data_IF_865574747111
#
_entry.id   IF_865574747111
#
_cell.length_a   1.000
_cell.length_b   1.000
_cell.length_c   1.000
_cell.angle_alpha   90.00
_cell.angle_beta   90.00
_cell.angle_gamma   90.00
#
_symmetry.space_group_name_H-M   'P 1'
#
loop_
_entity.id
_entity.type
_entity.pdbx_description
1 polymer ?
#
# COMPACT_ATOMS: atom_id res chain seq x y z
N UNK A 1 -16.78 9.54 10.28
CA UNK A 1 -16.31 9.82 8.82
C UNK A 1 -17.50 9.32 7.89
N UNK A 2 -18.27 8.70 7.95
CA UNK A 2 -19.52 7.43 7.39
C UNK A 2 -18.94 6.36 7.35
N UNK A 3 -19.49 5.44 6.82
CA UNK A 3 -19.33 3.89 6.31
C UNK A 3 -18.48 4.22 5.08
N UNK A 4 -18.54 4.57 4.00
CA UNK A 4 -17.75 4.66 2.75
C UNK A 4 -16.34 4.69 3.32
N UNK A 5 -15.92 5.98 4.09
CA UNK A 5 -14.42 6.23 4.18
C UNK A 5 -14.42 5.23 5.24
N UNK A 6 -15.26 4.47 6.38
CA UNK A 6 -14.59 3.81 6.92
C UNK A 6 -14.23 2.28 6.89
N UNK A 7 -15.01 1.98 5.79
CA UNK A 7 -14.97 1.00 4.71
C UNK A 7 -13.25 1.23 3.99
N UNK A 8 -13.02 1.95 3.26
CA UNK A 8 -11.92 2.63 2.84
C UNK A 8 -10.31 2.06 3.93
N UNK A 9 -10.89 2.88 5.27
CA UNK A 9 -9.59 3.00 5.73
C UNK A 9 -9.30 1.85 6.61
N UNK A 10 -10.40 1.36 7.06
CA UNK A 10 -10.53 0.09 7.70
C UNK A 10 -10.53 -1.50 6.90
N UNK A 11 -10.84 -1.39 6.06
CA UNK A 11 -10.87 -2.53 4.78
C UNK A 11 -9.90 -2.73 3.27
N UNK A 12 -9.99 -1.52 2.61
CA UNK A 12 -9.20 -1.15 1.80
C UNK A 12 -8.06 -1.11 1.63
N UNK A 13 -7.64 0.11 2.93
CA UNK A 13 -6.28 0.69 2.77
C UNK A 13 -5.62 -0.99 3.18
N UNK A 14 -5.87 -1.21 4.18
CA UNK A 14 -4.84 -2.82 4.95
C UNK A 14 -4.94 -3.52 3.80
N UNK A 15 -5.78 -4.05 3.00
CA UNK A 15 -5.80 -4.71 1.47
C UNK A 15 -4.43 -4.13 0.59
N UNK A 16 -4.41 -2.85 0.61
CA UNK A 16 -3.30 -1.85 -0.22
C UNK A 16 -1.82 -2.06 0.06
N UNK A 17 -1.24 -3.48 1.13
CA UNK A 17 -0.28 -3.65 1.94
C UNK A 17 0.04 -2.27 2.45
N UNK A 18 -1.20 -2.23 3.23
CA UNK A 18 -1.40 -1.38 4.91
C UNK A 18 -0.28 0.29 4.41
N UNK A 19 -0.65 1.19 3.02
CA UNK A 19 -0.25 1.78 3.05
C UNK A 19 -0.62 3.25 4.09
N UNK A 20 0.10 3.61 4.71
CA UNK A 20 0.44 4.31 5.31
C UNK A 20 -0.96 5.78 4.72
N UNK A 21 -1.77 5.64 5.42
CA UNK A 21 -2.48 7.24 4.76
C UNK A 21 -1.54 8.68 5.06
N UNK A 22 -1.29 9.57 4.53
CA UNK A 22 -0.59 11.06 4.47
C UNK A 22 -1.59 12.32 5.73
N UNK A 23 -1.64 13.36 6.08
CA UNK A 23 -2.04 14.23 6.19
C UNK A 23 -2.98 14.99 5.91
N UNK A 24 -2.92 15.03 3.88
CA UNK A 24 -3.87 15.71 3.15
C UNK A 24 -5.33 14.41 3.28
N UNK A 25 -4.38 13.27 3.09
CA UNK A 25 -5.90 12.31 2.54
C UNK A 25 -6.50 11.72 4.19
N UNK A 26 -6.08 12.07 5.31
CA UNK A 26 -6.49 11.94 6.09
C UNK A 26 -7.36 12.96 6.50
N UNK A 27 -7.09 14.25 6.30
CA UNK A 27 -8.10 15.20 6.52
C UNK A 27 -9.23 15.35 5.70
N UNK A 28 -8.98 15.07 4.18
CA UNK A 28 -10.13 14.74 3.14
C UNK A 28 -11.04 13.64 4.07
N UNK A 29 -10.81 12.58 4.37
CA UNK A 29 -11.58 11.53 4.81
C UNK A 29 -12.39 11.96 6.34
N UNK A 30 -11.59 12.98 6.67
CA UNK A 30 -12.32 13.61 8.24
C UNK A 30 -11.59 13.05 9.18
N UNK A 31 -10.62 12.32 9.27
CA UNK A 31 -10.28 11.77 10.16
C UNK A 31 -9.27 12.65 11.35
N UNK A 32 -8.61 13.73 10.91
CA UNK A 32 -8.42 15.45 11.44
C UNK A 32 -9.03 15.89 11.02
N UNK A 33 -9.35 17.26 11.98
CA UNK A 33 -10.60 18.65 12.11
C UNK A 33 -9.90 19.51 11.23
N UNK A 34 -8.58 19.59 11.08
CA UNK A 34 -7.77 20.49 10.76
C UNK A 34 -6.34 19.76 10.18
N UNK A 35 -5.50 20.64 9.65
CA UNK A 35 -4.33 20.45 8.93
C UNK A 35 -3.16 21.51 8.83
N UNK A 36 -2.27 21.33 9.34
CA UNK A 36 -0.92 22.11 9.53
C UNK A 36 0.19 22.33 8.60
N UNK A 37 0.95 23.51 8.35
CA UNK A 37 2.01 22.83 7.01
C UNK A 37 3.31 22.40 8.37
N UNK A 38 4.59 21.89 7.92
CA UNK A 38 5.26 20.97 8.46
C UNK A 38 6.13 21.74 9.40
N UNK A 39 6.85 23.18 9.19
CA UNK A 39 7.75 23.72 9.38
C UNK A 39 7.05 24.63 10.77
N UNK A 40 5.36 25.27 11.14
CA UNK A 40 5.43 25.37 12.18
C UNK A 40 4.28 24.82 12.53
N UNK A 41 4.44 23.48 12.51
CA UNK A 41 2.99 22.45 13.02
C UNK A 41 2.56 22.71 14.78
N UNK A 42 4.13 22.73 15.42
CA UNK A 42 3.09 22.54 16.52
C UNK A 42 3.01 23.72 17.04
N UNK A 43 3.46 25.29 16.31
CA UNK A 43 2.72 26.51 17.33
C UNK A 43 1.24 26.52 16.56
N UNK A 44 0.99 26.08 15.52
CA UNK A 44 -0.25 26.28 14.63
C UNK A 44 -1.00 25.62 15.45
N UNK A 45 -0.78 23.97 15.62
CA UNK A 45 -1.86 23.64 16.51
C UNK A 45 -2.10 23.76 17.53
N UNK A 46 -1.16 24.28 18.31
CA UNK A 46 -1.38 24.90 19.76
C UNK A 46 -2.35 26.38 19.72
N UNK A 47 -2.25 26.86 18.67
CA UNK A 47 -3.00 28.05 18.25
C UNK A 47 -4.16 27.81 18.16
N UNK A 48 -4.52 26.74 16.49
CA UNK A 48 -5.83 26.36 16.90
C UNK A 48 -6.64 25.47 18.12
N UNK A 49 -6.24 24.75 18.62
CA UNK A 49 -6.42 24.15 19.77
C UNK A 49 -6.96 24.74 21.04
N UNK A 50 -6.45 26.29 21.15
CA UNK A 50 -6.33 27.46 21.95
C UNK A 50 -7.65 28.42 21.56
N UNK A 51 -7.71 28.22 20.30
CA UNK A 51 -9.20 29.02 19.52
C UNK A 51 -10.24 28.20 19.92
N UNK A 52 -9.93 26.11 19.65
CA UNK A 52 -11.48 25.70 19.77
C UNK A 52 -11.54 25.75 21.33
N UNK A 53 -11.13 25.36 22.32
CA UNK A 53 -11.39 25.98 23.33
C UNK A 53 -12.04 27.06 23.76
N UNK A 54 -11.43 28.04 23.55
CA UNK A 54 -12.08 29.41 24.02
C UNK A 54 -13.15 29.78 23.08
N UNK A 55 -13.47 28.50 21.88
CA UNK A 55 -14.92 29.10 20.92
C UNK A 55 -14.90 30.29 19.96
N UNK A 56 -13.77 30.42 19.80
CA UNK A 56 -13.43 30.96 18.50
C UNK A 56 -13.43 30.09 17.35
N UNK A 57 -13.22 29.11 17.97
CA UNK A 57 -13.01 28.22 16.19
C UNK A 57 -13.91 27.00 16.12
N UNK A 58 -14.81 27.19 15.40
CA UNK A 58 -15.84 25.20 15.73
C UNK A 58 -15.18 24.15 14.54
N UNK A 59 -15.08 23.77 15.63
CA UNK A 59 -14.78 22.42 14.04
C UNK A 59 -16.04 21.97 14.11
N UNK A 60 -16.33 21.69 12.23
CA UNK A 60 -17.37 21.09 11.78
C UNK A 60 -16.89 19.60 11.52
N UNK A 61 -17.82 18.55 11.99
CA UNK A 61 -18.05 17.05 12.01
C UNK A 61 -19.07 17.00 11.37
N UNK A 62 -18.73 15.65 10.56
CA UNK A 62 -19.68 15.43 9.75
C UNK A 62 -21.43 14.93 11.49
N UNK A 63 -22.38 15.06 11.08
CA UNK A 63 -23.54 14.50 11.40
C UNK A 63 -23.53 13.29 11.75
N UNK A 64 -24.04 12.95 13.03
CA UNK A 64 -24.03 11.14 13.00
C UNK A 64 -25.02 10.69 11.82
N UNK A 65 -25.09 9.51 11.71
CA UNK A 65 -25.86 8.68 10.03
C UNK A 65 -27.32 9.29 10.37
N UNK A 66 -27.61 9.79 9.24
CA UNK A 66 -29.11 9.49 9.19
C UNK A 66 -29.87 8.33 9.02
N UNK A 67 -31.15 7.86 9.50
CA UNK A 67 -32.41 6.49 9.31
C UNK A 67 -31.72 6.14 7.71
N UNK A 68 -32.31 7.02 6.68
CA UNK A 68 -31.56 6.33 5.24
C UNK A 68 -30.08 6.16 5.29
N UNK A 69 -29.53 6.55 5.91
CA UNK A 69 -27.99 5.74 6.03
C UNK A 69 -27.42 4.98 6.84
N UNK A 70 -27.81 4.87 7.79
CA UNK A 70 -27.90 3.31 8.64
C UNK A 70 -29.09 2.54 7.71
N UNK A 71 -30.00 2.61 6.87
CA UNK A 71 -31.06 1.39 6.59
C UNK A 71 -30.91 1.37 5.51
N UNK A 72 -30.53 1.93 4.68
CA UNK A 72 -29.88 1.82 2.95
C UNK A 72 -28.59 1.76 2.64
N UNK A 73 -28.47 3.04 2.65
CA UNK A 73 -26.31 2.88 2.18
C UNK A 73 -25.34 2.03 2.78
N UNK A 74 -25.65 1.82 4.17
CA UNK A 74 -24.87 1.12 5.00
C UNK A 74 -25.01 -0.22 4.76
N UNK A 75 -25.97 -0.95 5.07
CA UNK A 75 -26.12 -2.63 4.36
C UNK A 75 -25.52 -2.60 2.72
N UNK A 76 -25.85 -1.31 1.67
CA UNK A 76 -25.70 -1.88 0.29
C UNK A 76 -23.35 -1.38 0.67
N UNK A 77 -23.16 -0.84 1.05
CA UNK A 77 -21.78 -0.54 1.46
C UNK A 77 -21.05 -2.07 1.83
N UNK A 78 -21.70 -2.75 2.99
CA UNK A 78 -20.83 -3.83 3.42
C UNK A 78 -21.49 -5.04 2.54
N UNK A 79 -22.40 -4.77 1.99
CA UNK A 79 -22.59 -6.10 0.78
C UNK A 79 -21.59 -5.97 -0.05
N UNK A 80 -21.11 -4.61 -1.04
CA UNK A 80 -20.23 -4.11 -1.89
C UNK A 80 -19.09 -4.94 -1.17
N UNK A 81 -18.36 -4.17 0.09
CA UNK A 81 -17.08 -4.53 0.09
C UNK A 81 -17.03 -6.04 0.52
N UNK A 82 -17.87 -6.70 1.35
CA UNK A 82 -18.01 -8.63 1.33
C UNK A 82 -17.92 -9.18 -0.20
N UNK A 83 -18.49 -8.27 -0.88
CA UNK A 83 -18.23 -8.90 -2.47
C UNK A 83 -17.07 -9.00 -3.10
N UNK A 84 -16.34 -7.82 -2.61
CA UNK A 84 -14.41 -7.35 -3.01
C UNK A 84 -13.76 -8.04 -1.79
N UNK A 85 -13.76 -8.43 -0.94
CA UNK A 85 -13.42 -9.27 -0.23
C UNK A 85 -13.07 -10.80 -0.44
N UNK A 86 -14.12 -11.42 -0.74
CA UNK A 86 -14.23 -12.49 -1.43
C UNK A 86 -13.38 -12.39 -2.98
N UNK A 87 -13.90 -11.89 -3.62
CA UNK A 87 -13.21 -11.60 -4.93
C UNK A 87 -11.65 -11.38 -4.70
N UNK A 88 -11.50 -11.09 -3.42
CA UNK A 88 -9.66 -10.38 -3.48
C UNK A 88 -8.71 -11.43 -2.67
N UNK A 89 -9.47 -11.92 -1.43
CA UNK A 89 -9.20 -12.70 -0.60
C UNK A 89 -9.23 -14.29 -0.25
N UNK A 90 -10.83 -14.33 -0.89
CA UNK A 90 -11.86 -15.41 -0.63
C UNK A 90 -11.49 -15.84 1.00
N UNK A 91 -11.26 -16.97 1.40
CA UNK A 91 -11.24 -17.14 3.11
C UNK A 91 -10.10 -17.50 3.64
N UNK A 92 -9.22 -16.94 2.47
CA UNK A 92 -7.91 -16.98 3.49
C UNK A 92 -7.49 -16.69 4.81
N UNK A 93 -8.23 -15.11 4.94
CA UNK A 93 -8.18 -14.36 5.83
C UNK A 93 -9.50 -14.28 6.82
N UNK A 94 -9.08 -14.11 8.13
CA UNK A 94 -10.56 -13.86 9.02
C UNK A 94 -10.66 -12.51 9.24
N UNK A 95 -9.83 -11.78 10.09
CA UNK A 95 -9.49 -10.87 10.24
C UNK A 95 -10.43 -9.05 9.37
N UNK A 96 -9.94 -9.06 7.90
CA UNK A 96 -10.76 -8.49 7.25
C UNK A 96 -12.52 -8.75 7.46
N UNK A 97 -13.01 -9.61 7.70
CA UNK A 97 -14.46 -9.86 7.61
C UNK A 97 -15.32 -9.76 9.01
N UNK A 98 -14.60 -9.67 9.74
CA UNK A 98 -14.37 -9.58 11.54
C UNK A 98 -14.60 -8.34 11.47
N UNK A 99 -13.80 -7.57 10.92
CA UNK A 99 -13.64 -5.81 10.85
C UNK A 99 -15.27 -5.94 10.50
N UNK A 100 -15.21 -6.61 8.89
CA UNK A 100 -16.79 -5.57 8.09
C UNK A 100 -18.05 -6.24 9.03
N UNK A 101 -18.23 -7.24 9.60
CA UNK A 101 -19.09 -7.41 10.80
C UNK A 101 -18.92 -6.41 12.22
N UNK A 102 -17.97 -5.80 12.66
CA UNK A 102 -17.93 -5.07 13.41
C UNK A 102 -18.69 -3.33 13.14
N UNK A 103 -17.82 -3.65 11.78
CA UNK A 103 -18.95 -2.02 11.22
C UNK A 103 -20.45 -2.18 10.59
N UNK A 104 -20.62 -3.06 10.26
CA UNK A 104 -21.86 -3.58 10.12
C UNK A 104 -22.91 -3.76 11.66
N UNK A 105 -22.33 -3.92 12.72
CA UNK A 105 -22.81 -4.03 13.64
C UNK A 105 -22.63 -2.58 14.61
N UNK A 106 -21.97 -1.68 13.91
CA UNK A 106 -21.79 -0.58 14.44
C UNK A 106 -22.92 0.58 14.30
N UNK A 107 -23.76 -0.07 12.82
CA UNK A 107 -24.90 1.17 12.43
C UNK A 107 -26.07 0.59 13.38
N UNK A 108 -25.98 0.10 14.70
CA UNK A 108 -27.08 -0.24 15.33
C UNK A 108 -26.41 -0.20 16.95
N UNK A 109 -24.92 -0.27 17.21
CA UNK A 109 -24.55 -0.15 18.26
C UNK A 109 -24.56 0.99 18.99
N UNK A 110 -24.18 1.39 20.37
CA UNK A 110 -23.96 2.58 20.99
C UNK A 110 -22.15 2.66 20.73
N UNK A 111 -22.15 3.58 21.03
CA UNK A 111 -20.24 3.17 21.50
C UNK A 111 -19.42 2.64 21.84
N UNK A 112 -19.99 2.39 23.45
CA UNK A 112 -19.14 1.52 24.27
C UNK A 112 -19.62 0.12 23.92
N UNK A 113 -20.80 -0.03 23.55
CA UNK A 113 -20.91 -1.45 22.89
C UNK A 113 -19.91 -2.02 21.59
N UNK A 114 -19.83 -1.14 20.55
CA UNK A 114 -18.62 -0.69 19.59
C UNK A 114 -17.56 -1.40 20.32
N UNK A 115 -16.95 -0.90 21.41
CA UNK A 115 -15.99 -0.79 21.19
C UNK A 115 -15.62 -2.06 22.25
N UNK A 116 -16.66 -2.68 23.54
CA UNK A 116 -16.34 -3.60 23.75
C UNK A 116 -16.45 -5.29 22.45
N UNK A 117 -17.20 -5.12 22.11
CA UNK A 117 -16.96 -5.86 20.66
C UNK A 117 -15.42 -5.96 19.87
N UNK A 118 -15.72 -4.92 19.56
CA UNK A 118 -13.74 -4.68 19.09
C UNK A 118 -12.61 -5.17 19.69
N UNK A 119 -12.84 -5.30 21.58
CA UNK A 119 -11.86 -5.61 22.48
C UNK A 119 -12.35 -7.34 22.13
N UNK A 120 -13.24 -7.26 22.35
CA UNK A 120 -13.85 -9.36 22.01
C UNK A 120 -13.39 -9.53 20.60
N UNK A 121 -13.51 -9.33 19.67
CA UNK A 121 -12.97 -9.30 18.17
C UNK A 121 -11.13 -9.39 17.98
N UNK A 122 -10.30 -8.21 18.80
CA UNK A 122 -9.25 -8.39 19.09
C UNK A 122 -8.51 -9.46 19.83
N UNK A 123 -9.41 -9.63 20.86
CA UNK A 123 -9.03 -11.00 21.84
C UNK A 123 -8.83 -12.19 20.63
N UNK A 124 -9.39 -12.33 20.61
CA UNK A 124 -10.24 -14.03 19.59
C UNK A 124 -9.47 -14.08 18.24
N UNK A 125 -8.45 -12.43 17.58
CA UNK A 125 -8.07 -12.92 16.47
C UNK A 125 -6.48 -13.02 16.62
N UNK A 126 -6.08 -12.30 18.10
CA UNK A 126 -4.67 -12.26 18.15
C UNK A 126 -4.26 -13.49 19.45
N UNK A 127 -5.44 -14.16 19.51
CA UNK A 127 -4.61 -15.68 20.12
C UNK A 127 -4.78 -16.73 19.15
N UNK A 128 -5.28 -16.39 18.19
CA UNK A 128 -5.73 -17.36 16.51
C UNK A 128 -4.26 -17.90 16.12
N UNK A 129 -4.54 -19.00 15.52
CA UNK A 129 -3.43 -19.56 14.55
C UNK A 129 -3.11 -18.52 13.68
N UNK A 130 -4.20 -17.88 13.04
CA UNK A 130 -3.50 -16.94 11.52
C UNK A 130 -2.78 -15.64 12.23
N UNK A 131 -3.47 -15.40 13.14
CA UNK A 131 -1.76 -14.47 13.56
C UNK A 131 -0.65 -14.72 14.35
N UNK A 132 -0.65 -16.13 14.89
CA UNK A 132 0.94 -16.37 15.14
C UNK A 132 1.50 -16.73 14.01
N UNK A 133 0.80 -17.45 12.74
CA UNK A 133 1.52 -17.87 11.88
C UNK A 133 2.11 -16.71 11.08
N UNK A 134 1.24 -15.53 11.04
CA UNK A 134 1.63 -14.54 9.91
C UNK A 134 3.16 -13.83 11.14
N UNK A 135 2.86 -13.50 12.45
CA UNK A 135 3.39 -13.33 13.09
C UNK A 135 5.40 -13.98 12.85
N UNK A 136 4.97 -15.45 12.95
CA UNK A 136 6.24 -16.52 12.47
C UNK A 136 6.96 -15.84 11.20
N UNK A 137 5.93 -15.80 10.23
CA UNK A 137 6.37 -15.52 9.03
C UNK A 137 7.25 -13.80 8.66
N UNK A 138 6.46 -13.07 9.44
CA UNK A 138 6.93 -11.47 9.34
C UNK A 138 8.52 -11.74 9.91
N UNK A 139 8.24 -12.04 11.06
CA UNK A 139 9.56 -12.59 11.74
C UNK A 139 11.15 -13.12 11.01
N UNK A 140 10.34 -14.39 10.41
CA UNK A 140 11.45 -14.72 9.10
C UNK A 140 11.94 -13.81 8.11
N UNK A 141 11.02 -13.18 7.77
CA UNK A 141 11.14 -12.35 6.52
C UNK A 141 12.22 -11.04 7.11
N UNK A 142 11.34 -10.49 8.76
CA UNK A 142 12.94 -9.53 8.86
C UNK A 142 13.82 -9.60 9.64
N UNK A 143 13.96 -11.18 10.18
CA UNK A 143 15.54 -11.70 10.21
C UNK A 143 16.69 -12.26 9.20
N UNK A 144 15.52 -12.99 8.48
CA UNK A 144 16.19 -13.71 7.57
C UNK A 144 16.64 -12.89 6.22
N UNK A 145 15.50 -12.45 5.60
CA UNK A 145 15.64 -11.81 4.06
C UNK A 145 16.62 -10.72 4.23
N UNK A 146 16.16 -9.98 5.36
CA UNK A 146 17.29 -8.54 5.28
C UNK A 146 18.44 -8.60 6.12
N UNK A 147 18.75 -9.25 7.31
CA UNK A 147 19.79 -9.81 7.52
C UNK A 147 19.76 -11.34 8.08
N UNK A 148 20.71 -12.32 6.45
CA UNK A 148 20.75 -13.15 6.85
C UNK A 148 21.80 -13.58 7.83
N UNK A 149 21.42 -14.58 8.39
CA UNK A 149 22.67 -15.44 9.48
C UNK A 149 24.26 -16.05 8.51
N UNK A 150 24.81 -15.21 9.21
CA UNK A 150 26.81 -15.35 8.24
C UNK A 150 26.59 -14.39 6.83
N UNK A 151 26.02 -13.32 7.15
CA UNK A 151 25.66 -12.13 6.03
C UNK A 151 27.41 -11.58 6.46
N UNK A 152 28.19 -11.45 5.27
CA UNK A 152 29.11 -10.00 5.73
C UNK A 152 28.69 -9.01 5.61
N UNK A 153 29.69 -7.84 6.37
CA UNK A 153 29.27 -6.78 6.50
C UNK A 153 29.19 -6.09 5.55
N UNK A 154 28.35 -5.07 5.09
CA UNK A 154 27.92 -4.57 4.05
C UNK A 154 29.02 -3.42 3.54
N UNK A 155 30.21 -3.22 4.01
CA UNK A 155 30.95 -2.68 3.67
C UNK A 155 31.88 -3.30 2.74
N UNK A 156 31.72 -4.15 3.12
CA UNK A 156 32.42 -5.66 1.77
C UNK A 156 31.31 -5.49 0.84
N UNK A 157 29.87 -5.44 0.28
CA UNK A 157 29.78 -5.52 -0.95
C UNK A 157 30.10 -4.59 -1.62
N UNK A 158 30.36 -4.74 -2.90
CA UNK A 158 30.99 -4.11 -4.50
C UNK A 158 29.73 -3.16 -5.04
N UNK A 159 29.36 -2.40 -4.93
CA UNK A 159 28.98 -1.19 -6.10
C UNK A 159 28.78 -2.14 -7.33
N UNK A 160 27.45 -2.57 -7.71
CA UNK A 160 27.03 -2.88 -9.02
C UNK A 160 27.15 -2.15 -10.07
N UNK A 161 27.82 -2.02 -11.14
CA UNK A 161 28.55 -0.95 -12.23
C UNK A 161 27.75 -1.34 -13.46
N UNK A 162 27.38 -2.37 -13.34
CA UNK A 162 26.70 -3.28 -15.03
C UNK A 162 26.04 -4.23 -14.34
N UNK A 163 24.93 -4.55 -15.40
CA UNK A 163 24.25 -6.13 -15.44
C UNK A 163 24.44 -7.00 -16.40
N UNK A 164 24.66 -8.00 -16.24
CA UNK A 164 24.61 -9.16 -17.32
C UNK A 164 23.40 -10.18 -17.50
N UNK A 165 22.99 -10.82 -17.98
CA UNK A 165 21.58 -11.29 -17.91
C UNK A 165 21.45 -12.42 -19.14
N UNK A 166 21.74 -13.60 -18.87
CA UNK A 166 22.07 -14.62 -19.66
C UNK A 166 20.21 -15.28 -19.86
N UNK A 167 19.37 -15.07 -21.48
CA UNK A 167 18.64 -15.34 -21.79
C UNK A 167 17.91 -14.35 -22.07
N UNK A 168 16.75 -13.49 -22.96
CA UNK A 168 16.10 -12.87 -23.39
C UNK A 168 14.67 -13.30 -23.71
N UNK A 169 14.28 -14.53 -22.85
CA UNK A 169 12.66 -14.16 -22.09
C UNK A 169 11.91 -13.90 -21.43
N UNK A 170 10.64 -13.83 -21.13
CA UNK A 170 9.93 -12.51 -20.21
C UNK A 170 10.63 -12.67 -19.54
N UNK A 171 10.98 -13.52 -18.21
CA UNK A 171 11.81 -13.44 -17.15
C UNK A 171 12.70 -12.49 -17.44
N UNK A 172 13.69 -12.66 -18.11
CA UNK A 172 15.02 -11.71 -18.35
C UNK A 172 14.98 -10.73 -18.68
N UNK A 173 14.01 -10.32 -19.23
CA UNK A 173 13.28 -8.97 -19.92
C UNK A 173 13.19 -8.03 -18.48
N UNK A 174 11.93 -9.28 -17.77
CA UNK A 174 11.34 -8.08 -16.52
C UNK A 174 12.52 -7.73 -15.69
N UNK A 175 13.41 -8.80 -15.43
CA UNK A 175 14.56 -8.83 -14.15
C UNK A 175 15.54 -7.17 -14.95
N UNK A 176 15.46 -7.67 -16.52
CA UNK A 176 16.61 -6.43 -16.94
C UNK A 176 15.67 -5.59 -16.79
N UNK A 177 14.08 -4.86 -16.92
CA UNK A 177 13.90 -3.78 -16.98
C UNK A 177 13.59 -2.89 -15.25
N UNK A 178 13.79 -4.32 -14.22
CA UNK A 178 13.65 -3.98 -13.11
C UNK A 178 15.30 -3.48 -12.25
N UNK A 179 16.06 -4.14 -12.92
CA UNK A 179 17.41 -3.91 -12.76
C UNK A 179 17.96 -2.07 -13.28
N UNK A 180 17.74 -2.31 -14.75
CA UNK A 180 17.60 -1.03 -15.31
C UNK A 180 17.38 0.53 -14.27
N UNK A 181 15.44 0.50 -13.98
CA UNK A 181 15.21 0.98 -13.25
C UNK A 181 15.48 1.01 -11.37
N UNK A 182 16.41 0.13 -11.01
CA UNK A 182 16.71 0.27 -9.73
C UNK A 182 17.74 0.65 -9.49
N UNK A 183 18.80 -0.25 -10.35
CA UNK A 183 20.33 0.59 -10.02
C UNK A 183 20.81 1.66 -10.95
N UNK A 184 19.98 1.79 -12.09
CA UNK A 184 20.76 2.70 -12.79
C UNK A 184 21.60 2.60 -13.99
N UNK A 185 22.17 1.31 -13.62
CA UNK A 185 23.64 0.75 -14.53
C UNK A 185 23.18 0.37 -16.11
N UNK A 186 24.29 -0.20 -16.83
CA UNK A 186 24.10 -0.60 -18.31
C UNK A 186 23.74 -2.12 -17.88
N UNK A 187 22.57 -2.43 -18.31
CA UNK A 187 22.15 -3.95 -18.20
C UNK A 187 22.04 -4.86 -20.05
N UNK A 188 22.79 -5.77 -20.12
CA UNK A 188 23.12 -6.36 -21.13
C UNK A 188 21.98 -7.57 -21.03
N UNK A 189 21.38 -8.00 -21.83
CA UNK A 189 20.96 -9.52 -21.97
C UNK A 189 21.59 -10.23 -23.35
N UNK A 190 21.66 -11.51 -23.05
CA UNK A 190 22.35 -12.25 -23.85
C UNK A 190 21.04 -13.81 -24.52
N UNK A 191 21.02 -14.44 -25.54
CA UNK A 191 20.57 -15.05 -26.29
C UNK A 191 20.80 -15.84 -27.10
N UNK A 192 20.53 -17.25 -27.62
CA UNK A 192 20.96 -18.01 -28.58
C UNK A 192 20.88 -16.87 -30.02
N UNK A 193 20.15 -16.58 -30.14
CA UNK A 193 20.01 -15.75 -31.44
C UNK A 193 19.77 -14.38 -31.54
N UNK A 194 19.67 -13.86 -32.13
CA UNK A 194 19.60 -12.14 -32.17
C UNK A 194 18.16 -12.08 -32.15
N UNK A 195 17.20 -13.00 -33.06
CA UNK A 195 15.97 -12.52 -32.72
C UNK A 195 15.05 -12.43 -31.40
N UNK A 196 15.58 -13.36 -30.68
CA UNK A 196 15.41 -13.82 -29.26
C UNK A 196 15.73 -12.16 -28.44
N UNK A 197 16.94 -11.85 -28.59
CA UNK A 197 17.29 -10.62 -28.24
C UNK A 197 16.42 -9.68 -28.58
N UNK A 198 16.37 -9.51 -29.89
CA UNK A 198 15.46 -8.26 -30.27
C UNK A 198 14.17 -8.12 -29.92
N UNK A 199 13.81 -9.58 -29.30
CA UNK A 199 12.25 -9.53 -28.96
C UNK A 199 12.55 -9.29 -27.43
N UNK A 200 13.43 -9.80 -27.24
CA UNK A 200 13.42 -9.19 -25.60
C UNK A 200 13.90 -7.22 -25.08
N UNK A 201 14.40 -7.06 -26.28
CA UNK A 201 14.87 -5.36 -25.71
C UNK A 201 13.33 -4.94 -26.41
N UNK A 202 12.55 -5.11 -27.02
CA UNK A 202 11.16 -4.32 -27.34
C UNK A 202 10.47 -4.42 -26.66
N UNK A 203 10.43 -5.73 -25.63
CA UNK A 203 9.78 -6.09 -24.40
C UNK A 203 9.97 -4.56 -23.66
N UNK A 204 11.21 -4.78 -23.14
CA UNK A 204 11.75 -3.89 -22.37
C UNK A 204 11.52 -2.16 -22.84
N UNK A 205 11.35 -2.15 -24.43
CA UNK A 205 11.33 -0.73 -24.64
C UNK A 205 9.63 -0.42 -24.52
N UNK A 206 9.05 -1.01 -24.64
CA UNK A 206 7.70 -1.13 -24.78
C UNK A 206 7.18 -0.61 -22.80
N UNK A 207 7.51 -1.32 -22.35
CA UNK A 207 7.17 -1.32 -21.21
C UNK A 207 8.01 -0.17 -20.36
N UNK A 208 9.12 0.08 -21.16
CA UNK A 208 9.32 1.63 -20.42
C UNK A 208 8.61 2.37 -21.41
N UNK A 209 8.11 2.97 -22.63
CA UNK A 209 7.07 3.80 -23.29
C UNK A 209 5.53 3.74 -22.37
N UNK A 210 4.91 2.28 -21.97
CA UNK A 210 4.18 1.89 -21.21
C UNK A 210 4.20 3.03 -19.68
N UNK A 211 5.06 3.03 -19.05
CA UNK A 211 5.21 3.62 -17.89
C UNK A 211 5.33 5.14 -18.17
N UNK A 212 5.62 5.70 -19.18
CA UNK A 212 5.76 7.17 -19.15
C UNK A 212 4.60 7.51 -20.02
N UNK A 213 3.85 6.79 -20.96
CA UNK A 213 2.82 7.36 -21.00
C UNK A 213 1.72 7.40 -19.87
N UNK A 214 1.82 6.42 -18.77
CA UNK A 214 0.99 6.23 -17.19
C UNK A 214 1.48 7.64 -16.80
N UNK A 215 2.49 8.65 -17.00
CA UNK A 215 2.75 9.25 -16.06
C UNK A 215 4.18 9.01 -14.96
N UNK A 216 4.14 7.45 -14.94
CA UNK A 216 5.46 7.32 -14.12
C UNK A 216 6.60 7.23 -14.62
N UNK A 217 7.15 7.70 -15.34
CA UNK A 217 8.29 7.96 -16.02
C UNK A 217 8.04 9.90 -16.81
N UNK A 218 9.26 10.53 -16.41
CA UNK A 218 9.56 11.67 -17.71
C UNK A 218 9.80 11.37 -18.84
N UNK A 219 9.90 12.18 -19.74
CA UNK A 219 10.88 11.57 -21.10
C UNK A 219 12.14 11.49 -21.02
N UNK A 220 13.12 12.30 -19.95
CA UNK A 220 14.53 12.25 -20.00
C UNK A 220 14.99 10.69 -18.70
N UNK A 221 14.02 10.72 -18.20
CA UNK A 221 14.16 9.29 -17.22
C UNK A 221 14.04 7.88 -18.77
N UNK A 222 13.05 8.20 -18.89
CA UNK A 222 12.47 6.91 -20.15
C UNK A 222 13.62 6.70 -20.65
N UNK A 223 14.44 7.77 -21.63
CA UNK A 223 15.04 8.17 -22.62
C UNK A 223 16.48 7.27 -21.87
N UNK A 224 16.68 7.76 -20.43
CA UNK A 224 17.89 7.52 -20.23
C UNK A 224 17.98 5.41 -19.89
N UNK A 225 16.69 5.50 -19.24
CA UNK A 225 16.48 3.64 -19.28
C UNK A 225 16.76 2.40 -20.66
N UNK A 226 16.52 3.51 -21.57
CA UNK A 226 16.45 2.87 -23.05
C UNK A 226 17.54 2.59 -23.17
N UNK A 227 18.55 4.09 -23.35
CA UNK A 227 19.73 4.09 -23.41
C UNK A 227 20.74 3.10 -22.43
N UNK A 228 20.54 2.48 -21.53
CA UNK A 228 21.08 1.32 -20.72
C UNK A 228 21.04 0.37 -21.07
N UNK A 229 20.10 -0.37 -21.85
CA UNK A 229 19.55 -1.43 -21.92
C UNK A 229 20.15 -2.20 -23.38
N UNK A 230 21.00 -3.00 -23.45
CA UNK A 230 21.82 -3.47 -24.78
C UNK A 230 21.63 -4.93 -24.65
N UNK A 231 21.16 -5.21 -25.94
CA UNK A 231 21.29 -7.17 -26.04
C UNK A 231 22.54 -6.96 -27.05
N UNK A 232 23.07 -8.44 -27.05
CA UNK A 232 24.20 -9.10 -27.66
C UNK A 232 23.72 -10.47 -27.74
N UNK A 233 24.66 -11.67 -28.66
CA UNK A 233 24.42 -12.83 -29.03
C UNK A 233 25.69 -12.97 -28.21
#
# INVERSE_FOLDING_TARGET
>A
IGIENALEVVISNPLKNNRMLKGPQAFELGIADAMFGPANFLEESLRWADGVIGGDVKVKRPNEPGAIERTVKWPAAISIARKMLQNRIGTVAKSPYRALELLDAARKSTKAEGFLAEDEALADLISGDQFRASIYAFNLVQKRAKRPAGAPDKALARKVTKVGIVGAGLMASQFALLFVRRLQVPVVITDLDQARVDKGLAYIRDEISTLEAKGRLDGDSANKLRALVHGTT
#
